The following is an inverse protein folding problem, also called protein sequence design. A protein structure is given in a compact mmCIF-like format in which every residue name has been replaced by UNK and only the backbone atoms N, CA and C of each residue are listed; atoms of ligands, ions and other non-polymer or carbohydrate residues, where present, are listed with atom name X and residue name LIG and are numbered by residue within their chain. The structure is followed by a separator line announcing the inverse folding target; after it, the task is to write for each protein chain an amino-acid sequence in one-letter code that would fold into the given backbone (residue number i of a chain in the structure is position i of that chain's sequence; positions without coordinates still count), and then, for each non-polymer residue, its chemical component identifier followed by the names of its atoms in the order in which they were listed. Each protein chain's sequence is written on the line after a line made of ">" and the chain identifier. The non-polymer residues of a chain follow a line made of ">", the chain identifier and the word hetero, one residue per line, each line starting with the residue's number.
data_IF_941730401169
#
_entry.id   IF_941730401169
#
_cell.length_a   1.000
_cell.length_b   1.000
_cell.length_c   1.000
_cell.angle_alpha   90.00
_cell.angle_beta   90.00
_cell.angle_gamma   90.00
#
_symmetry.space_group_name_H-M   'P 1'
#
loop_
_entity.id
_entity.type
_entity.pdbx_description
1 polymer ?
#
# COMPACT_ATOMS: atom_id res chain seq x y z
N UNK A 1 9.35 8.70 -17.91
CA UNK A 1 8.97 7.50 -17.47
C UNK A 1 10.05 6.91 -16.42
N UNK A 2 9.91 6.19 -15.67
CA UNK A 2 10.47 4.91 -14.74
C UNK A 2 10.79 4.00 -15.31
N UNK A 3 12.03 3.11 -14.95
CA UNK A 3 12.41 1.90 -15.75
C UNK A 3 11.39 0.84 -14.98
N UNK A 4 11.21 1.11 -13.59
CA UNK A 4 10.24 -0.11 -13.15
C UNK A 4 8.04 0.13 -13.87
N UNK A 5 8.07 0.80 -15.02
CA UNK A 5 6.75 1.03 -14.92
C UNK A 5 6.67 0.40 -16.52
N UNK A 6 7.86 0.23 -17.12
CA UNK A 6 7.96 -0.28 -18.61
C UNK A 6 8.55 -1.54 -18.89
N UNK A 7 9.16 -2.14 -17.81
CA UNK A 7 9.97 -3.47 -17.75
C UNK A 7 9.16 -4.53 -18.35
N UNK A 8 9.98 -5.10 -19.38
CA UNK A 8 9.47 -6.18 -21.16
C UNK A 8 8.74 -5.06 -21.28
N UNK A 9 7.67 -4.41 -21.06
CA UNK A 9 6.12 -4.30 -22.12
C UNK A 9 6.27 -2.87 -21.61
N UNK A 10 5.71 -1.84 -22.28
CA UNK A 10 4.70 -0.32 -22.20
C UNK A 10 3.69 -0.16 -22.09
N UNK A 11 3.38 -1.24 -20.68
CA UNK A 11 1.79 -1.62 -20.24
C UNK A 11 1.20 -0.63 -19.13
N UNK A 12 0.76 0.38 -19.11
CA UNK A 12 -0.11 1.05 -17.79
C UNK A 12 -1.72 0.31 -17.73
N UNK A 13 -2.13 -0.38 -17.16
CA UNK A 13 -3.50 -0.76 -16.83
C UNK A 13 -3.96 -0.86 -16.02
N UNK A 14 -5.22 -1.29 -15.71
CA UNK A 14 -6.23 -1.53 -14.47
C UNK A 14 -6.13 -0.31 -13.21
N UNK A 15 -6.56 0.84 -13.72
CA UNK A 15 -6.55 2.11 -12.62
C UNK A 15 -7.90 1.95 -11.62
N UNK A 16 -8.08 2.33 -10.89
CA UNK A 16 -8.70 2.04 -9.60
C UNK A 16 -8.22 3.09 -8.65
N UNK A 17 -9.40 3.74 -8.19
CA UNK A 17 -9.70 4.66 -7.32
C UNK A 17 -9.50 4.04 -6.19
N UNK A 18 -8.90 5.12 -4.79
CA UNK A 18 -8.92 4.96 -3.65
C UNK A 18 -8.73 6.45 -2.47
N UNK A 19 -9.27 6.45 -1.60
CA UNK A 19 -9.77 7.74 -0.99
C UNK A 19 -9.12 7.61 0.59
N UNK A 20 -8.40 8.56 1.03
CA UNK A 20 -7.83 8.92 2.56
C UNK A 20 -9.17 10.34 2.80
N UNK A 21 -8.58 10.48 3.65
CA UNK A 21 -9.38 11.92 4.17
C UNK A 21 -8.95 13.41 3.62
N UNK A 22 -7.63 13.35 3.05
CA UNK A 22 -7.34 14.72 2.23
C UNK A 22 -7.05 14.35 1.25
N UNK A 23 -6.59 13.19 0.55
CA UNK A 23 -5.93 12.87 -0.67
C UNK A 23 -7.08 11.53 -1.46
N UNK A 24 -6.98 11.50 -2.72
CA UNK A 24 -7.95 10.73 -3.79
C UNK A 24 -6.08 10.22 -4.02
N UNK A 25 -6.09 8.63 -4.08
CA UNK A 25 -5.06 7.94 -4.47
C UNK A 25 -5.75 7.61 -5.70
N UNK A 26 -4.99 6.53 -7.31
CA UNK A 26 -5.33 6.12 -8.10
C UNK A 26 -4.29 5.22 -8.65
N UNK A 27 -4.37 3.89 -8.28
CA UNK A 27 -3.71 3.00 -8.81
C UNK A 27 -3.67 2.42 -9.96
N UNK A 28 -2.50 1.98 -10.46
CA UNK A 28 -2.75 1.30 -12.15
C UNK A 28 -1.49 0.18 -12.07
N UNK A 29 -1.52 -0.61 -12.82
CA UNK A 29 -0.42 -1.91 -13.06
C UNK A 29 -0.05 -1.18 -14.28
N UNK A 30 1.39 -1.50 -14.01
CA UNK A 30 2.63 -1.61 -15.09
C UNK A 30 3.61 -2.65 -15.06
N UNK A 31 4.09 -2.61 -16.46
CA UNK A 31 4.93 -3.45 -17.03
C UNK A 31 4.53 -4.83 -17.56
N UNK A 32 5.39 -5.96 -17.76
CA UNK A 32 5.02 -6.72 -18.38
C UNK A 32 3.84 -7.67 -17.17
N UNK A 33 3.01 -8.32 -17.74
CA UNK A 33 2.02 -9.53 -17.16
C UNK A 33 3.17 -10.82 -16.70
N UNK A 34 4.59 -10.59 -16.24
CA UNK A 34 5.17 -11.40 -15.51
C UNK A 34 5.55 -11.01 -13.99
N UNK A 35 6.53 -11.38 -13.83
CA UNK A 35 7.29 -11.48 -12.36
C UNK A 35 7.82 -10.05 -12.34
N UNK A 36 8.01 -9.06 -13.74
CA UNK A 36 8.07 -7.86 -13.29
C UNK A 36 7.07 -6.82 -13.40
N UNK A 37 5.54 -7.32 -13.53
CA UNK A 37 4.46 -6.15 -12.93
C UNK A 37 4.14 -5.77 -11.63
N UNK A 38 3.90 -5.49 -11.52
CA UNK A 38 3.59 -3.80 -10.41
C UNK A 38 3.20 -2.88 -10.19
N UNK A 39 2.83 -2.47 -9.27
CA UNK A 39 1.39 -1.58 -9.06
C UNK A 39 2.17 -0.03 -8.71
N UNK A 40 1.81 0.74 -9.37
CA UNK A 40 2.11 2.33 -9.18
C UNK A 40 1.11 2.79 -8.81
N UNK A 41 1.29 4.15 -8.42
CA UNK A 41 0.37 5.06 -7.44
C UNK A 41 0.52 6.25 -7.97
N UNK A 42 -0.71 7.38 -8.37
CA UNK A 42 -0.64 8.48 -8.30
C UNK A 42 -1.10 9.03 -6.94
N UNK A 43 -1.11 10.56 -6.80
CA UNK A 43 -2.33 10.76 -5.89
C UNK A 43 -2.68 12.42 -6.34
N UNK A 44 -3.43 13.06 -5.72
CA UNK A 44 -4.20 14.26 -5.92
C UNK A 44 -4.53 14.58 -4.76
N UNK A 45 -4.56 16.16 -3.84
CA UNK A 45 -4.70 16.59 -2.75
C UNK A 45 -6.60 16.87 -2.99
N UNK A 46 -7.38 16.92 -2.46
CA UNK A 46 -8.88 17.17 -1.95
C UNK A 46 -9.26 18.17 -2.59
N UNK A 47 -9.94 18.56 -3.48
CA UNK A 47 -10.29 19.96 -3.65
C UNK A 47 -9.51 20.70 -5.61
N UNK A 48 -8.35 19.57 -5.66
CA UNK A 48 -8.15 19.97 -7.05
C UNK A 48 -8.64 19.60 -7.91
N UNK A 49 -8.66 20.02 -9.37
CA UNK A 49 -8.97 19.89 -10.44
C UNK A 49 -8.97 18.31 -10.54
N UNK A 50 -9.41 17.62 -11.26
CA UNK A 50 -8.95 16.00 -11.30
C UNK A 50 -8.52 15.78 -12.97
N UNK A 51 -8.86 16.89 -13.93
CA UNK A 51 -8.65 17.19 -15.11
C UNK A 51 -7.56 17.64 -15.90
N UNK A 52 -7.04 18.47 -14.27
CA UNK A 52 -5.60 19.17 -14.69
C UNK A 52 -4.33 17.73 -14.45
N UNK A 53 -4.09 17.52 -15.56
CA UNK A 53 -2.38 16.96 -15.10
C UNK A 53 -1.52 17.06 -14.01
N UNK A 54 -1.14 18.36 -14.08
CA UNK A 54 -0.52 18.82 -12.99
C UNK A 54 -0.77 18.80 -11.51
N UNK A 55 -1.91 18.64 -11.44
CA UNK A 55 -2.24 18.22 -10.26
C UNK A 55 -1.81 17.18 -9.65
N UNK A 56 -1.79 16.00 -10.60
CA UNK A 56 -1.36 14.86 -10.01
C UNK A 56 -0.20 14.57 -10.03
N UNK A 57 0.29 14.26 -8.90
CA UNK A 57 1.86 13.17 -8.50
C UNK A 57 1.39 11.88 -8.80
N UNK A 58 2.94 11.67 -9.74
CA UNK A 58 3.19 9.95 -9.55
C UNK A 58 4.63 9.55 -8.33
N UNK A 59 4.18 8.86 -7.91
CA UNK A 59 5.33 8.25 -6.83
C UNK A 59 6.62 7.69 -7.83
N UNK A 60 7.23 7.74 -7.67
CA UNK A 60 8.69 7.25 -8.11
C UNK A 60 9.19 6.21 -8.05
N UNK A 61 8.65 5.15 -7.33
CA UNK A 61 8.52 3.75 -6.55
C UNK A 61 7.29 3.11 -6.90
N UNK A 62 6.99 1.89 -6.88
CA UNK A 62 5.88 0.85 -7.43
C UNK A 62 5.59 0.93 -5.47
N UNK A 63 4.55 0.76 -5.33
CA UNK A 63 4.02 0.38 -4.24
C UNK A 63 3.26 -1.03 -3.56
N UNK A 64 3.82 -1.79 -4.92
CA UNK A 64 3.43 -3.13 -4.66
C UNK A 64 3.86 -4.15 -6.07
N UNK A 65 5.13 -4.95 -5.47
CA UNK A 65 6.30 -5.56 -6.10
C UNK A 65 5.94 -6.98 -6.10
N UNK A 66 6.55 -8.03 -6.84
CA UNK A 66 6.97 -9.39 -6.79
C UNK A 66 7.45 -9.84 -5.53
N UNK A 67 8.52 -8.61 -4.58
CA UNK A 67 8.90 -8.64 -3.59
C UNK A 67 7.99 -8.03 -2.30
N UNK A 68 7.47 -7.44 -2.65
CA UNK A 68 6.46 -7.06 -1.31
C UNK A 68 5.55 -8.47 -0.35
N UNK A 69 5.60 -9.48 -0.93
CA UNK A 69 5.05 -10.33 -0.24
C UNK A 69 5.48 -11.53 -0.49
N UNK A 70 5.99 -12.47 0.59
CA UNK A 70 6.71 -13.87 0.42
C UNK A 70 5.52 -14.83 -0.99
N UNK A 71 6.33 -15.06 -1.62
CA UNK A 71 5.38 -16.23 -2.25
C UNK A 71 4.43 -15.73 -3.30
N UNK A 72 4.18 -14.29 -3.68
CA UNK A 72 3.19 -13.78 -4.36
C UNK A 72 4.40 -13.12 -5.54
N UNK A 73 3.90 -12.96 -7.13
CA UNK A 73 4.79 -12.56 -7.93
C UNK A 73 3.35 -12.37 -9.27
N UNK A 74 4.38 -10.73 -9.96
CA UNK A 74 3.51 -10.20 -10.38
C UNK A 74 2.14 -9.72 -10.36
N UNK A 75 2.04 -9.40 -8.76
CA UNK A 75 0.81 -8.60 -8.27
C UNK A 75 0.44 -7.58 -8.98
N UNK A 76 -1.11 -7.18 -9.64
CA UNK A 76 -1.54 -6.29 -9.84
C UNK A 76 -2.98 -6.29 -9.70
N UNK A 77 -3.72 -5.36 -11.22
CA UNK A 77 -5.05 -5.72 -11.56
C UNK A 77 -5.63 -4.88 -10.23
N UNK A 78 -5.31 -4.15 -9.46
CA UNK A 78 -5.93 -3.98 -7.72
C UNK A 78 -7.31 -3.40 -7.88
N UNK A 79 -8.73 -3.59 -7.16
CA UNK A 79 -9.65 -3.06 -7.11
C UNK A 79 -10.02 -3.33 -5.93
N UNK A 80 -10.85 -2.16 -5.18
CA UNK A 80 -11.06 -1.75 -4.00
C UNK A 80 -12.62 -1.93 -3.53
N UNK A 81 -12.73 -2.38 -2.45
CA UNK A 81 -14.13 -2.43 -1.65
C UNK A 81 -14.10 -2.04 -0.38
N UNK A 82 -14.89 -1.33 -0.20
CA UNK A 82 -14.94 -1.24 1.74
C UNK A 82 -16.39 -1.87 2.65
N UNK A 83 -16.13 -2.58 3.09
CA UNK A 83 -16.96 -3.47 3.98
C UNK A 83 -18.10 -2.57 5.29
N UNK A 84 -18.82 -3.10 5.79
CA UNK A 84 -19.67 -2.64 6.17
C UNK A 84 -18.99 -1.65 7.73
N UNK A 85 -18.19 -2.42 7.92
CA UNK A 85 -17.56 -1.89 9.26
C UNK A 85 -16.40 -0.79 8.66
N UNK A 86 -16.38 -0.25 6.81
CA UNK A 86 -15.61 0.49 6.97
C UNK A 86 -14.24 0.05 6.41
N UNK A 87 -13.82 -1.26 6.45
CA UNK A 87 -12.62 -1.56 6.14
C UNK A 87 -12.43 -1.65 4.93
N UNK A 88 -11.22 -1.22 3.97
CA UNK A 88 -11.08 -1.24 2.96
C UNK A 88 -9.92 -2.45 2.31
N UNK A 89 -10.86 -3.17 1.45
CA UNK A 89 -9.75 -4.54 0.73
C UNK A 89 -9.38 -4.41 -0.27
N UNK A 90 -8.22 -4.46 -0.59
CA UNK A 90 -7.43 -5.11 -1.91
C UNK A 90 -7.98 -6.10 -2.40
N UNK A 91 -8.40 -6.42 -3.67
CA UNK A 91 -8.57 -7.41 -4.59
C UNK A 91 -7.48 -7.33 -5.77
N UNK A 92 -7.04 -8.40 -6.41
CA UNK A 92 -5.67 -8.22 -6.86
C UNK A 92 -5.72 -9.60 -7.23
N UNK A 93 -4.29 -9.64 -8.37
CA UNK A 93 -3.97 -11.40 -8.72
C UNK A 93 -2.63 -11.06 -8.49
N UNK A 94 -1.97 -12.83 -8.06
CA UNK A 94 -0.82 -12.43 -7.90
C UNK A 94 -0.08 -14.10 -8.62
N UNK A 95 0.72 -14.31 -8.64
CA UNK A 95 1.06 -15.80 -9.41
C UNK A 95 2.06 -16.68 -7.80
N UNK A 96 1.13 -17.65 -7.67
CA UNK A 96 1.92 -18.70 -6.64
C UNK A 96 3.31 -19.10 -7.11
N UNK A 97 4.22 -18.58 -7.03
CA UNK A 97 5.67 -18.72 -7.57
C UNK A 97 5.91 -18.40 -8.88
N UNK A 98 6.88 -18.45 -9.72
CA UNK A 98 7.70 -17.50 -10.53
C UNK A 98 6.64 -17.78 -11.71
N UNK A 99 6.36 -19.26 -12.13
CA UNK A 99 5.69 -20.04 -13.22
C UNK A 99 4.85 -20.13 -12.82
N UNK A 100 4.19 -19.99 -11.71
CA UNK A 100 2.71 -20.41 -11.47
C UNK A 100 1.25 -19.79 -12.09
N UNK A 101 0.34 -20.07 -12.44
CA UNK A 101 -0.55 -20.05 -12.44
C UNK A 101 -1.11 -18.80 -11.87
N UNK A 102 -1.72 -17.59 -12.68
CA UNK A 102 -2.51 -16.15 -11.69
C UNK A 102 -3.74 -16.53 -10.98
N UNK A 103 -3.76 -16.34 -9.81
CA UNK A 103 -4.83 -16.53 -8.85
C UNK A 103 -5.47 -15.43 -8.40
N UNK A 104 -6.61 -14.91 -7.69
CA UNK A 104 -6.87 -13.80 -7.17
C UNK A 104 -6.71 -13.77 -5.52
N UNK A 105 -6.53 -12.73 -5.26
CA UNK A 105 -5.74 -12.46 -3.46
C UNK A 105 -6.96 -11.54 -3.30
N UNK A 106 -7.13 -11.17 -1.71
CA UNK A 106 -7.63 -10.22 -1.10
C UNK A 106 -7.04 -10.02 0.02
N UNK A 107 -6.71 -8.67 0.24
CA UNK A 107 -6.02 -8.39 1.54
C UNK A 107 -6.54 -7.10 1.77
N UNK A 108 -6.33 -6.68 3.59
CA UNK A 108 -6.31 -5.53 3.64
C UNK A 108 -5.54 -4.35 3.40
N UNK A 109 -6.24 -2.72 3.09
CA UNK A 109 -5.68 -2.10 2.52
C UNK A 109 -5.40 -1.51 4.12
N UNK A 110 -3.88 -0.76 4.46
CA UNK A 110 -3.83 -0.31 5.36
C UNK A 110 -3.49 1.44 4.82
N UNK A 111 -3.05 2.28 5.77
CA UNK A 111 -2.47 3.74 5.64
C UNK A 111 -1.70 4.03 6.53
N UNK A 112 -0.51 4.70 6.36
CA UNK A 112 0.43 4.99 7.09
C UNK A 112 0.09 6.12 7.29
N UNK A 113 1.00 7.19 8.19
CA UNK A 113 0.59 8.15 9.30
C UNK A 113 0.17 9.29 8.41
N UNK A 114 0.89 9.45 7.07
CA UNK A 114 0.50 10.26 6.41
C UNK A 114 -0.40 9.77 4.85
N UNK A 115 -1.55 8.68 5.64
CA UNK A 115 -2.84 8.48 4.84
C UNK A 115 -2.39 7.34 3.33
N UNK A 116 -1.10 7.20 2.93
CA UNK A 116 -0.31 6.85 1.48
C UNK A 116 -0.94 5.31 2.42
N UNK A 117 -1.78 4.81 1.02
CA UNK A 117 -1.94 2.97 0.74
C UNK A 117 -0.57 2.73 1.10
N UNK A 118 -1.07 0.99 1.90
CA UNK A 118 0.43 -0.02 1.76
C UNK A 118 -0.99 -1.04 1.76
N UNK A 119 -0.05 -1.72 0.64
CA UNK A 119 -0.77 -2.86 0.07
C UNK A 119 -0.11 -4.49 0.46
N UNK A 120 0.50 -4.26 0.94
CA UNK A 120 2.18 -5.52 1.70
C UNK A 120 1.72 -6.26 2.95
N UNK A 121 1.11 -5.27 3.62
CA UNK A 121 0.86 -5.85 5.16
C UNK A 121 0.15 -7.18 4.93
N UNK A 122 0.33 -8.43 4.96
CA UNK A 122 -0.10 -9.92 5.50
C UNK A 122 -1.08 -9.50 6.56
N UNK A 123 -1.78 -10.83 6.74
CA UNK A 123 -2.69 -11.17 7.93
C UNK A 123 -1.72 -11.48 9.06
N UNK A 124 -0.73 -12.22 9.34
CA UNK A 124 -0.14 -11.61 10.11
C UNK A 124 0.56 -10.76 11.14
N UNK A 125 0.75 -9.48 9.61
CA UNK A 125 1.07 -8.64 10.28
C UNK A 125 -0.23 -7.42 10.42
N UNK A 126 -1.10 -7.88 10.42
CA UNK A 126 -2.01 -7.13 10.05
C UNK A 126 -2.66 -6.24 12.01
N UNK A 127 -2.54 -5.20 12.11
CA UNK A 127 -2.82 -4.76 14.00
C UNK A 127 -4.42 -5.09 14.10
N UNK A 128 -4.40 -6.02 15.10
CA UNK A 128 -5.56 -5.96 16.15
C UNK A 128 -6.36 -4.68 16.45
N UNK A 129 -7.19 -4.66 16.93
CA UNK A 129 -7.45 -3.79 17.23
C UNK A 129 -7.03 -3.07 18.86
N UNK A 130 -7.00 -4.28 19.72
CA UNK A 130 -6.31 -4.01 20.65
C UNK A 130 -4.80 -3.21 20.42
N UNK A 131 -4.29 -2.83 19.57
CA UNK A 131 -3.30 -1.93 19.46
C UNK A 131 -3.38 -0.81 18.61
N UNK A 132 -4.26 -0.45 18.12
CA UNK A 132 -4.50 0.91 17.07
C UNK A 132 -4.05 2.06 18.55
N UNK A 133 -4.61 1.37 19.81
CA UNK A 133 -3.55 2.33 20.90
C UNK A 133 -2.51 2.24 21.48
N UNK A 134 -1.60 3.03 21.23
CA UNK A 134 -0.46 2.78 22.29
C UNK A 134 0.00 4.11 22.96
N UNK A 135 -0.66 4.00 24.39
CA UNK A 135 -0.27 5.20 25.64
C UNK A 135 0.93 5.02 25.44
N UNK A 136 1.78 6.05 25.12
CA UNK A 136 3.15 6.40 25.56
C UNK A 136 3.39 7.13 26.75
N UNK A 137 3.42 6.70 28.03
CA UNK A 137 3.82 7.57 28.93
C UNK A 137 5.34 7.93 29.04
N UNK A 138 5.55 9.46 28.87
CA UNK A 138 6.84 10.05 28.58
C UNK A 138 7.21 10.52 29.79
N UNK A 139 7.63 9.50 30.58
CA UNK A 139 8.41 10.38 31.93
C UNK A 139 9.33 11.00 32.34
N UNK A 140 10.04 12.37 31.86
CA UNK A 140 10.48 13.54 31.86
C UNK A 140 11.15 13.63 33.60
N UNK A 141 12.40 13.22 34.08
CA UNK A 141 12.95 14.38 35.43
C UNK A 141 12.92 15.70 35.00
N UNK A 142 13.17 16.01 36.37
CA UNK A 142 13.42 17.41 36.38
C UNK A 142 14.93 17.79 35.94
N UNK A 143 15.67 16.83 35.46
CA UNK A 143 17.20 16.88 34.62
C UNK A 143 16.90 17.10 32.85
N UNK A 144 15.56 17.04 32.35
CA UNK A 144 14.95 16.72 31.31
C UNK A 144 15.93 15.35 30.32
N UNK A 145 16.38 14.73 31.08
CA UNK A 145 16.79 13.56 30.40
C UNK A 145 15.93 12.48 30.53
N UNK A 146 14.92 12.25 29.10
CA UNK A 146 13.94 11.38 29.11
C UNK A 146 14.69 9.71 28.66
N UNK A 147 14.57 8.24 30.12
CA UNK A 147 14.88 7.45 29.33
C UNK A 147 13.62 6.85 28.90
N UNK A 148 14.07 6.38 27.82
CA UNK A 148 13.32 5.76 26.88
C UNK A 148 12.86 4.28 27.42
N UNK A 149 11.68 4.19 28.24
CA UNK A 149 11.10 3.09 28.38
C UNK A 149 10.85 2.20 27.07
N UNK A 150 11.67 0.88 26.95
CA UNK A 150 11.62 0.22 26.06
C UNK A 150 10.54 -0.55 26.14
N UNK A 151 9.03 -0.54 25.51
CA UNK A 151 8.80 -2.03 25.23
C UNK A 151 8.96 -3.45 25.18
N UNK A 152 9.82 -3.98 26.02
CA UNK A 152 10.12 -5.43 25.54
C UNK A 152 8.90 -6.30 25.93
N UNK A 153 8.55 -6.11 24.91
CA UNK A 153 7.61 -7.69 25.19
C UNK A 153 8.27 -9.12 25.81
N UNK A 154 7.62 -9.20 27.21
CA UNK A 154 8.20 -10.52 27.38
C UNK A 154 7.12 -11.84 27.04
N UNK A 155 7.41 -12.95 26.39
CA UNK A 155 6.83 -14.31 25.98
C UNK A 155 5.82 -14.10 26.51
#
# INVERSE_FOLDING_TARGET
>A
LYGWANNHTFVDEGPYALKSENTLYLTFSSAAVDTSYVVGLLHIEKGKDLLVRENWIKTNYPILTSRSVEGEFGTGHNAYVTDEDGIVWNTYHARQGVDGARSSGIRRVHFDIDGVPMLDLTEDRDLVEKYKKIETVLVVDKNGIGKRGGLYGTD
#
